data_IF_479930485360
#
_entry.id   IF_479930485360
#
_cell.length_a   1.000
_cell.length_b   1.000
_cell.length_c   1.000
_cell.angle_alpha   90.00
_cell.angle_beta   90.00
_cell.angle_gamma   90.00
#
_symmetry.space_group_name_H-M   'P 1'
#
loop_
_entity.id
_entity.type
_entity.pdbx_description
1 polymer ?
#
# COMPACT_ATOMS: atom_id res chain seq x y z
N UNK A 1 4.74 -19.05 12.94
CA UNK A 1 3.45 -18.20 13.47
C UNK A 1 2.82 -18.06 12.25
N UNK A 2 1.36 -18.34 13.06
CA UNK A 2 0.09 -18.35 12.28
C UNK A 2 -0.18 -16.79 11.61
N UNK A 3 -0.05 -16.38 10.54
CA UNK A 3 -0.88 -15.27 9.58
C UNK A 3 -1.76 -14.21 10.67
N UNK A 4 -2.85 -14.85 11.37
CA UNK A 4 -3.31 -13.85 12.31
C UNK A 4 -2.66 -13.32 13.32
N UNK A 5 -1.69 -13.69 13.76
CA UNK A 5 -1.06 -13.23 14.64
C UNK A 5 -0.16 -12.28 14.58
N UNK A 6 0.78 -12.08 12.99
CA UNK A 6 1.63 -11.01 12.45
C UNK A 6 0.48 -10.00 12.01
N UNK A 7 -0.30 -9.95 11.62
CA UNK A 7 -0.91 -9.01 11.01
C UNK A 7 -1.72 -8.18 12.89
N UNK A 8 -1.85 -9.09 13.74
CA UNK A 8 -2.70 -8.43 14.79
C UNK A 8 -1.58 -7.90 15.26
N UNK A 9 -0.67 -7.78 15.46
CA UNK A 9 1.46 -7.76 15.89
C UNK A 9 1.20 -6.35 14.81
N UNK A 10 0.50 -5.81 13.97
CA UNK A 10 0.86 -4.68 13.10
C UNK A 10 -0.20 -4.14 13.07
N UNK A 11 -1.79 -4.29 13.47
CA UNK A 11 -2.40 -3.25 13.74
C UNK A 11 -2.52 -2.70 15.19
N UNK A 12 -1.55 -3.16 16.42
CA UNK A 12 -1.01 -1.97 17.28
C UNK A 12 -0.42 -0.57 17.16
N UNK A 13 -0.19 -0.62 15.91
CA UNK A 13 0.82 0.80 14.85
C UNK A 13 -0.74 1.34 14.24
N UNK A 14 -1.92 1.29 14.78
CA UNK A 14 -2.77 1.90 14.15
C UNK A 14 -3.35 2.26 15.14
N UNK A 15 -3.95 3.75 15.12
CA UNK A 15 -4.52 4.63 16.10
C UNK A 15 -5.89 3.90 15.68
N UNK A 16 -7.10 3.65 17.23
CA UNK A 16 -8.12 2.86 17.22
C UNK A 16 -9.18 3.12 16.52
N UNK A 17 -9.06 5.07 15.90
CA UNK A 17 -10.02 5.50 15.33
C UNK A 17 -10.20 5.37 13.42
N UNK A 18 -8.80 4.35 13.59
CA UNK A 18 -8.58 3.99 11.98
C UNK A 18 -8.43 2.52 11.42
N UNK A 19 -8.72 2.13 12.80
CA UNK A 19 -8.65 0.57 12.63
C UNK A 19 -9.74 0.09 11.54
N UNK A 20 -10.87 0.60 11.33
CA UNK A 20 -11.75 -0.38 10.22
C UNK A 20 -11.70 0.62 9.18
N UNK A 21 -11.30 1.42 8.70
CA UNK A 21 -10.76 1.94 7.55
C UNK A 21 -9.11 1.35 6.91
N UNK A 22 -8.22 0.75 7.92
CA UNK A 22 -7.34 0.10 7.77
C UNK A 22 -7.40 -1.63 7.68
N UNK A 23 -8.72 -1.71 8.03
CA UNK A 23 -8.72 -3.44 7.94
C UNK A 23 -9.50 -3.58 6.48
N UNK A 24 -10.41 -2.12 6.11
CA UNK A 24 -10.97 -1.89 4.69
C UNK A 24 -9.91 -2.25 3.60
N UNK A 25 -8.86 -1.33 3.94
CA UNK A 25 -7.94 -0.75 3.25
C UNK A 25 -7.19 -2.22 2.65
N UNK A 26 -6.85 -2.68 4.06
CA UNK A 26 -5.87 -4.12 3.95
C UNK A 26 -6.23 -4.84 3.02
N UNK A 27 -7.55 -5.38 3.48
CA UNK A 27 -8.39 -6.32 2.83
C UNK A 27 -8.64 -6.27 1.44
N UNK A 28 -8.33 -5.39 0.77
CA UNK A 28 -8.50 -4.84 -0.60
C UNK A 28 -7.41 -5.30 -1.39
N UNK A 29 -6.24 -4.49 -0.84
CA UNK A 29 -4.68 -4.96 -1.08
C UNK A 29 -4.28 -6.13 -0.78
N UNK A 30 -4.65 -7.17 -0.02
CA UNK A 30 -4.52 -8.39 -0.08
C UNK A 30 -5.46 -9.26 -1.02
N UNK A 31 -6.50 -8.93 -1.43
CA UNK A 31 -7.06 -9.68 -2.20
C UNK A 31 -6.71 -9.53 -3.87
N UNK A 32 -6.26 -8.13 -4.20
CA UNK A 32 -5.16 -7.90 -5.32
C UNK A 32 -3.71 -8.78 -5.57
N UNK A 33 -2.98 -8.50 -4.26
CA UNK A 33 -1.92 -9.37 -3.80
C UNK A 33 -2.03 -10.78 -4.45
N UNK A 34 -3.16 -11.57 -3.70
CA UNK A 34 -3.38 -12.74 -3.49
C UNK A 34 -3.36 -13.22 -4.74
N UNK A 35 -4.10 -12.57 -6.29
CA UNK A 35 -4.83 -12.53 -7.01
C UNK A 35 -3.40 -12.66 -7.96
N UNK A 36 -2.73 -11.34 -8.38
CA UNK A 36 -1.63 -11.08 -9.19
C UNK A 36 0.04 -11.09 -8.72
N UNK A 37 -0.18 -11.03 -7.51
CA UNK A 37 1.19 -11.38 -6.76
C UNK A 37 1.85 -12.51 -5.49
N UNK A 38 1.63 -11.95 -4.23
CA UNK A 38 2.01 -13.10 -3.10
C UNK A 38 1.86 -12.14 -1.95
N UNK A 39 2.17 -13.32 -1.00
CA UNK A 39 1.67 -12.87 0.04
C UNK A 39 3.10 -11.79 1.06
N UNK A 40 4.03 -11.67 0.17
CA UNK A 40 4.97 -10.55 0.61
C UNK A 40 4.43 -9.34 0.03
N UNK A 41 3.98 -9.40 -0.93
CA UNK A 41 3.51 -8.27 -0.99
C UNK A 41 1.99 -7.26 -0.43
N UNK A 42 1.43 -8.18 0.11
CA UNK A 42 0.55 -8.31 0.67
C UNK A 42 0.79 -7.54 2.35
N UNK A 43 1.85 -7.90 2.79
CA UNK A 43 2.68 -7.55 4.16
C UNK A 43 3.17 -6.38 3.38
N UNK A 44 3.90 -5.86 2.37
CA UNK A 44 4.38 -4.30 2.14
C UNK A 44 3.33 -3.51 2.17
N UNK A 45 2.11 -3.79 1.26
CA UNK A 45 1.29 -2.85 1.36
C UNK A 45 0.54 -2.75 2.56
N UNK A 46 0.21 -3.73 3.39
CA UNK A 46 -0.04 -3.35 5.37
C UNK A 46 0.82 -2.34 5.28
N UNK A 47 2.52 -2.54 5.42
CA UNK A 47 3.11 -1.82 6.20
C UNK A 47 3.21 -0.26 5.76
N UNK A 48 2.58 -0.23 4.33
CA UNK A 48 2.31 1.02 3.71
C UNK A 48 1.30 1.51 4.05
N UNK A 49 0.26 1.07 4.75
CA UNK A 49 -1.25 1.47 4.97
C UNK A 49 -1.28 2.07 6.61
N UNK A 50 -0.36 1.04 7.44
CA UNK A 50 0.13 1.42 8.51
C UNK A 50 0.78 3.10 9.07
N UNK A 51 1.68 3.08 7.90
CA UNK A 51 2.30 4.42 7.96
C UNK A 51 1.52 5.42 7.59
N UNK A 52 0.30 5.49 6.84
CA UNK A 52 -0.40 6.47 6.20
C UNK A 52 -1.26 6.72 7.25
N UNK A 53 -1.87 5.90 8.28
CA UNK A 53 -2.39 5.48 9.51
C UNK A 53 -1.83 6.73 10.09
N UNK A 54 -0.21 6.41 10.26
CA UNK A 54 0.62 7.33 11.60
C UNK A 54 0.43 8.83 11.38
N UNK A 55 0.07 9.46 10.19
CA UNK A 55 0.42 10.55 8.97
C UNK A 55 -0.67 11.38 10.73
N UNK A 56 -0.77 12.39 10.75
CA UNK A 56 -1.55 13.50 11.44
C UNK A 56 -1.63 15.04 10.48
N UNK A 57 -3.03 15.36 9.87
CA UNK A 57 -3.80 14.18 9.77
C UNK A 57 -3.76 13.59 9.29
N UNK A 58 -4.51 11.67 9.42
CA UNK A 58 -3.80 10.89 8.73
C UNK A 58 -5.16 10.78 7.12
N UNK A 59 -4.24 10.83 5.68
CA UNK A 59 -5.39 11.41 4.63
C UNK A 59 -6.21 10.24 4.77
N UNK A 60 -6.13 8.63 5.33
CA UNK A 60 -7.09 7.86 5.21
C UNK A 60 -8.50 8.17 5.41
N UNK A 61 -8.49 9.12 6.80
CA UNK A 61 -9.84 10.14 7.59
C UNK A 61 -10.64 10.35 6.10
N UNK A 62 -9.81 10.85 4.95
CA UNK A 62 -10.70 11.94 3.46
C UNK A 62 -10.44 10.75 2.65
N UNK A 63 -11.81 10.75 1.83
CA UNK A 63 -11.91 9.49 0.17
C UNK A 63 -12.50 8.28 0.96
N UNK A 64 -12.45 7.45 0.02
CA UNK A 64 -13.62 6.09 -0.32
C UNK A 64 -11.66 5.32 -0.02
N UNK A 65 -12.10 4.10 0.75
CA UNK A 65 -10.65 2.93 1.07
C UNK A 65 -10.67 2.29 -0.41
N UNK A 66 -11.46 1.82 -1.09
CA UNK A 66 -10.87 1.73 -2.28
C UNK A 66 -9.98 2.43 -3.61
N UNK A 67 -10.25 3.71 -3.20
CA UNK A 67 -9.26 4.82 -3.65
C UNK A 67 -7.39 4.82 -3.30
N UNK A 68 -7.69 4.70 -1.69
CA UNK A 68 -6.64 4.49 -1.19
C UNK A 68 -5.96 3.15 -1.22
N UNK A 69 -6.59 2.28 -1.39
CA UNK A 69 -6.59 0.91 -1.71
C UNK A 69 -5.45 0.52 -2.76
N UNK A 70 -6.23 1.31 -3.96
CA UNK A 70 -5.80 1.21 -5.20
C UNK A 70 -4.61 1.98 -5.63
N UNK A 71 -4.48 3.01 -5.14
CA UNK A 71 -3.03 4.03 -4.80
C UNK A 71 -2.43 3.68 -4.33
N UNK A 72 -2.77 3.18 -2.51
CA UNK A 72 -1.56 1.94 -2.08
C UNK A 72 -0.72 1.10 -2.98
N UNK A 73 -1.71 0.08 -3.70
CA UNK A 73 -0.96 -0.99 -4.17
C UNK A 73 -0.54 -0.01 -5.79
N UNK A 74 -0.59 0.91 -6.27
CA UNK A 74 -0.07 1.72 -7.09
C UNK A 74 1.59 2.55 -7.27
N UNK A 75 1.24 2.81 -5.64
CA UNK A 75 2.95 3.62 -5.33
C UNK A 75 3.49 2.62 -4.79
N UNK A 76 3.45 1.11 -4.23
CA UNK A 76 4.01 0.10 -3.97
C UNK A 76 4.56 -0.42 -5.02
N UNK A 77 3.70 -0.50 -6.55
CA UNK A 77 4.37 -0.96 -7.26
C UNK A 77 5.43 0.37 -8.66
N UNK A 78 5.23 1.24 -8.76
CA UNK A 78 5.95 2.62 -8.58
C UNK A 78 7.43 2.09 -7.76
N UNK A 79 7.07 2.23 -6.59
CA UNK A 79 8.77 2.42 -5.80
C UNK A 79 9.50 1.09 -5.87
N UNK A 80 8.51 0.02 -6.42
CA UNK A 80 9.36 -1.21 -6.30
C UNK A 80 9.80 -1.70 -7.79
N UNK A 81 9.08 -0.87 -9.08
CA UNK A 81 9.71 -0.75 -9.99
C UNK A 81 8.61 -2.08 -11.05
N UNK A 82 7.84 -2.81 -10.23
CA UNK A 82 6.92 -3.30 -10.93
C UNK A 82 6.34 -3.70 -12.08
N UNK A 83 6.30 -2.28 -12.89
CA UNK A 83 5.96 -2.28 -14.23
C UNK A 83 6.61 -2.72 -15.15
N UNK A 84 8.10 -3.21 -14.84
CA UNK A 84 8.75 -3.52 -15.81
C UNK A 84 9.10 -5.14 -15.61
N UNK A 85 8.82 -5.25 -17.55
CA UNK A 85 8.49 -6.46 -17.98
C UNK A 85 9.87 -6.99 -17.87
N UNK A 86 10.93 -6.36 -17.97
CA UNK A 86 12.02 -7.47 -17.68
C UNK A 86 12.21 -7.77 -15.69
N UNK A 87 11.44 -7.67 -15.58
CA UNK A 87 11.72 -8.20 -13.46
C UNK A 87 10.36 -9.35 -13.47
N UNK A 88 10.59 -10.22 -12.84
CA UNK A 88 9.48 -10.67 -12.06
C UNK A 88 9.95 -10.43 -10.79
N UNK A 89 8.37 -10.24 -9.88
CA UNK A 89 6.90 -10.60 -10.33
C UNK A 89 6.74 -9.06 -11.22
N UNK A 90 6.08 -9.41 -12.42
CA UNK A 90 6.02 -7.56 -13.04
C UNK A 90 3.86 -7.42 -13.33
N UNK A 91 3.75 -6.33 -13.16
CA UNK A 91 2.06 -6.30 -13.32
C UNK A 91 1.69 -4.76 -14.40
N UNK A 92 0.51 -4.33 -14.61
CA UNK A 92 0.35 -3.49 -15.05
C UNK A 92 -0.26 -2.72 -14.60
N UNK A 93 -0.20 -1.21 -14.55
CA UNK A 93 -0.92 -0.15 -14.04
C UNK A 93 -2.33 -0.43 -14.23
N UNK A 94 -3.09 -0.52 -15.32
CA UNK A 94 -4.35 -1.10 -15.90
C UNK A 94 -4.69 -2.45 -15.29
N UNK A 95 -4.42 -2.88 -15.09
CA UNK A 95 -4.37 -4.03 -14.11
C UNK A 95 -5.36 -3.85 -12.66
N UNK A 96 -4.43 -3.17 -12.46
CA UNK A 96 -4.46 -2.37 -11.00
C UNK A 96 -5.67 -1.61 -10.87
N UNK A 97 -6.38 -0.42 -11.94
CA UNK A 97 -7.02 0.44 -12.07
C UNK A 97 -8.34 -0.37 -12.41
N UNK A 98 -8.56 -1.60 -13.21
CA UNK A 98 -9.02 -2.36 -13.55
C UNK A 98 -9.55 -2.58 -12.72
N UNK A 99 -8.59 -3.67 -11.40
CA UNK A 99 -9.31 -4.78 -10.51
C UNK A 99 -9.68 -3.85 -9.24
N UNK A 100 -9.62 -2.34 -9.20
CA UNK A 100 -10.21 -1.64 -7.99
C UNK A 100 -11.30 -0.83 -8.78
N UNK A 101 -11.57 -0.85 -10.02
CA UNK A 101 -12.70 -0.07 -10.77
C UNK A 101 -12.56 1.57 -10.71
N UNK A 102 -11.51 1.57 -11.02
CA UNK A 102 -10.80 3.29 -10.77
C UNK A 102 -10.58 4.19 -11.94
N UNK A 103 -10.58 4.89 -11.67
CA UNK A 103 -10.13 5.46 -13.28
C UNK A 103 -8.60 5.59 -12.95
N UNK A 104 -7.60 5.93 -13.90
CA UNK A 104 -6.42 5.88 -14.12
C UNK A 104 -5.53 7.29 -13.82
N UNK A 105 -6.39 8.13 -13.88
CA UNK A 105 -6.58 10.02 -13.57
C UNK A 105 -5.91 10.03 -11.71
N UNK A 106 -7.37 8.90 -11.64
CA UNK A 106 -8.09 9.06 -9.70
C UNK A 106 -6.79 8.45 -9.56
N UNK A 107 -6.17 7.26 -9.83
CA UNK A 107 -5.16 6.13 -9.26
C UNK A 107 -3.90 7.03 -9.05
N UNK A 108 -3.43 7.27 -10.00
CA UNK A 108 -1.73 8.04 -10.53
C UNK A 108 -2.13 9.57 -8.98
N UNK A 109 -2.95 10.38 -9.28
CA UNK A 109 -3.12 11.00 -8.58
C UNK A 109 -2.99 10.99 -7.22
N UNK A 110 -3.14 9.92 -6.69
CA UNK A 110 -3.79 9.65 -5.51
C UNK A 110 -2.65 8.75 -5.23
N UNK A 111 -2.15 8.17 -5.67
CA UNK A 111 -0.62 7.42 -5.76
C UNK A 111 0.54 7.99 -5.72
N UNK A 112 0.55 9.01 -6.59
CA UNK A 112 1.22 10.40 -6.25
C UNK A 112 1.24 11.05 -4.85
N UNK A 113 0.04 11.46 -4.17
CA UNK A 113 -0.38 12.05 -3.42
C UNK A 113 0.48 11.08 -1.96
N UNK A 114 0.22 9.60 -2.00
CA UNK A 114 0.97 9.12 -1.34
C UNK A 114 2.61 9.10 -0.68
N UNK A 115 3.14 8.89 -2.20
CA UNK A 115 4.38 9.26 -2.20
C UNK A 115 5.06 10.45 -1.87
N UNK A 116 4.48 11.58 -2.01
CA UNK A 116 4.67 12.88 -1.55
C UNK A 116 4.74 13.28 0.04
N UNK A 117 3.45 12.29 0.44
CA UNK A 117 3.14 12.33 1.29
C UNK A 117 4.02 11.84 2.54
N UNK A 118 5.10 10.84 1.89
CA UNK A 118 5.86 9.62 2.62
C UNK A 118 7.22 9.75 2.85
N UNK A 119 7.38 11.00 1.33
CA UNK A 119 8.86 10.87 0.78
C UNK A 119 9.51 10.40 0.08
N UNK A 120 8.57 9.67 -0.67
CA UNK A 120 9.38 8.27 -1.63
C UNK A 120 9.19 8.99 -2.75
N UNK A 121 10.58 8.78 -2.99
CA UNK A 121 11.36 8.92 -4.70
C UNK A 121 10.59 7.58 -5.74
N UNK A 122 10.28 8.05 -6.71
CA UNK A 122 10.56 6.74 -7.95
C UNK A 122 11.78 6.13 -7.78
N UNK A 123 11.63 4.49 -7.62
CA UNK A 123 13.32 3.96 -7.66
C UNK A 123 14.25 4.24 -6.32
N UNK A 124 13.56 5.03 -5.71
CA UNK A 124 14.77 5.02 -4.45
C UNK A 124 15.08 3.97 -4.13
N UNK A 125 16.71 4.08 -4.15
CA UNK A 125 17.61 2.90 -3.33
C UNK A 125 17.08 2.77 -1.67
N UNK A 126 16.30 3.89 -1.29
CA UNK A 126 16.25 3.89 0.39
C UNK A 126 14.54 3.35 0.38
N UNK A 127 13.38 3.63 -0.97
CA UNK A 127 12.35 2.82 -1.70
C UNK A 127 12.30 1.64 -1.70
N UNK A 128 13.44 0.41 -2.34
CA UNK A 128 13.75 -0.55 -1.68
C UNK A 128 13.56 -1.09 -0.72
N UNK A 129 13.01 -0.71 0.31
CA UNK A 129 13.12 -0.98 1.80
C UNK A 129 12.13 -0.81 2.67
N UNK A 130 10.88 -1.17 2.19
CA UNK A 130 9.52 -1.83 3.11
C UNK A 130 10.46 -3.25 3.77
N UNK A 131 12.06 -3.38 3.95
CA UNK A 131 13.23 -4.55 4.47
C UNK A 131 13.05 -4.18 5.78
N UNK A 132 13.31 -3.13 6.15
CA UNK A 132 13.64 -3.17 7.57
C UNK A 132 12.81 -1.63 8.44
N UNK A 133 12.12 -2.04 9.23
CA UNK A 133 11.94 -1.53 10.40
C UNK A 133 11.53 -0.29 10.80
N UNK A 134 11.20 0.58 11.58
CA UNK A 134 11.20 1.43 12.59
C UNK A 134 12.29 2.40 12.49
N UNK A 135 11.97 3.27 11.87
CA UNK A 135 12.63 4.71 12.62
C UNK A 135 12.12 5.47 12.92
N UNK A 136 11.40 5.28 14.15
CA UNK A 136 11.02 6.53 15.16
C UNK A 136 10.48 5.41 15.96
N UNK A 137 11.38 5.17 17.43
CA UNK A 137 10.92 5.39 18.59
C UNK A 137 11.38 6.55 18.94
#
# INVERSE_FOLDING_TARGET
>A
MNKCVKRKQESHNVPDKLELEFSFITGRTDGFCELYLNEAYADLCCQLTIMLCRKQPSPLVQGRDSTWACAIVHAFCVVNDLFNPALTPHVSASLIANYFALSFKTMQAKSKQIRDLLDIAPQDPAGVFLSITDKNQ
#
